data_IF_566640185391
#
_entry.id   IF_566640185391
#
_cell.length_a   1.000
_cell.length_b   1.000
_cell.length_c   1.000
_cell.angle_alpha   90.00
_cell.angle_beta   90.00
_cell.angle_gamma   90.00
#
_symmetry.space_group_name_H-M   'P 1'
#
loop_
_entity.id
_entity.type
_entity.pdbx_description
1 polymer ?
#
# COMPACT_ATOMS: atom_id res chain seq x y z
N UNK A 1 22.89 -19.65 -4.20
CA UNK A 1 22.09 -20.74 -3.13
C UNK A 1 22.02 -19.93 -1.88
N UNK A 2 21.35 -19.09 -1.81
CA UNK A 2 20.31 -18.93 -0.21
C UNK A 2 19.09 -17.78 -1.01
N UNK A 3 17.42 -18.42 -0.90
CA UNK A 3 16.55 -17.59 -1.39
C UNK A 3 16.02 -17.75 0.58
N UNK A 4 16.70 -18.58 1.29
CA UNK A 4 16.29 -18.14 2.68
C UNK A 4 15.86 -17.50 3.58
N UNK A 5 15.73 -16.05 2.96
CA UNK A 5 16.38 -14.83 4.10
C UNK A 5 14.78 -13.84 4.45
N UNK A 6 14.42 -14.20 3.40
CA UNK A 6 12.99 -12.88 3.71
C UNK A 6 11.36 -13.46 3.77
N UNK A 7 10.91 -14.66 4.72
CA UNK A 7 9.78 -14.90 4.74
C UNK A 7 9.88 -14.34 6.60
N UNK A 8 9.10 -13.65 6.96
CA UNK A 8 9.08 -12.72 8.18
C UNK A 8 8.70 -13.77 9.14
N UNK A 9 9.22 -13.60 11.12
CA UNK A 9 9.15 -14.94 11.65
C UNK A 9 7.80 -15.03 12.31
N UNK A 10 6.98 -14.73 11.59
CA UNK A 10 5.46 -15.37 11.67
C UNK A 10 4.62 -16.18 11.58
N UNK A 11 5.49 -17.54 10.83
CA UNK A 11 5.28 -18.95 10.92
C UNK A 11 4.62 -19.33 11.94
N UNK A 12 5.40 -18.85 13.25
CA UNK A 12 5.26 -20.00 14.80
C UNK A 12 3.52 -19.79 15.47
N UNK A 13 3.05 -18.62 15.21
CA UNK A 13 1.68 -18.05 16.10
C UNK A 13 1.01 -18.59 15.43
N UNK A 14 0.59 -18.83 14.23
CA UNK A 14 -0.49 -19.48 13.31
C UNK A 14 -0.74 -20.86 13.25
N UNK A 15 0.63 -21.63 13.73
CA UNK A 15 -0.04 -23.33 13.39
C UNK A 15 -0.76 -23.57 14.41
N UNK A 16 -0.93 -23.05 15.92
CA UNK A 16 -2.16 -23.61 16.38
C UNK A 16 -3.51 -23.33 16.61
N UNK A 17 -3.15 -22.38 15.65
CA UNK A 17 -5.40 -21.75 14.87
C UNK A 17 -5.71 -22.21 13.98
N UNK A 18 -4.89 -23.11 13.07
CA UNK A 18 -5.00 -23.22 11.51
C UNK A 18 -5.55 -24.94 11.48
N UNK A 19 -5.86 -25.63 13.05
CA UNK A 19 -6.51 -27.22 12.58
C UNK A 19 -8.19 -26.80 12.61
N UNK A 20 -8.81 -25.68 12.90
CA UNK A 20 -10.25 -25.70 13.57
C UNK A 20 -11.02 -25.19 12.38
N UNK A 21 -10.94 -24.61 11.13
CA UNK A 21 -12.10 -23.47 10.18
C UNK A 21 -11.48 -24.52 9.20
N UNK A 22 -12.47 -24.61 7.87
CA UNK A 22 -12.69 -24.29 6.94
C UNK A 22 -11.07 -23.40 5.44
N UNK A 23 -10.20 -22.66 6.50
CA UNK A 23 -9.31 -21.65 5.81
C UNK A 23 -8.09 -22.43 5.47
N UNK A 24 -7.66 -22.87 4.13
CA UNK A 24 -6.06 -23.41 3.52
C UNK A 24 -5.25 -22.58 4.34
N UNK A 25 -4.05 -22.66 4.04
CA UNK A 25 -2.70 -22.25 4.41
C UNK A 25 -2.78 -20.74 3.00
N UNK A 26 -3.04 -21.35 1.62
CA UNK A 26 -3.18 -20.71 0.92
C UNK A 26 -4.00 -19.21 0.72
N UNK A 27 -5.13 -19.37 1.81
CA UNK A 27 -6.18 -18.46 1.87
C UNK A 27 -6.41 -17.28 2.62
N UNK A 28 -5.19 -18.13 3.25
CA UNK A 28 -4.54 -16.87 4.75
C UNK A 28 -3.24 -16.22 4.04
N UNK A 29 -2.29 -16.65 3.41
CA UNK A 29 -1.59 -15.94 2.51
C UNK A 29 -1.87 -15.16 1.51
N UNK A 30 -2.95 -15.50 0.88
CA UNK A 30 -3.76 -14.22 -0.05
C UNK A 30 -4.45 -13.24 0.49
N UNK A 31 -5.24 -13.10 1.49
CA UNK A 31 -5.90 -12.19 2.41
C UNK A 31 -4.53 -11.03 2.91
N UNK A 32 -3.76 -11.77 3.81
CA UNK A 32 -2.81 -11.25 3.95
C UNK A 32 -1.90 -10.10 3.25
N UNK A 33 -1.84 -10.88 2.11
CA UNK A 33 -1.31 -9.85 0.63
C UNK A 33 -1.72 -8.77 0.67
N UNK A 34 -3.45 -9.27 0.23
CA UNK A 34 -4.19 -7.99 0.41
C UNK A 34 -4.30 -6.61 1.24
N UNK A 35 -4.62 -7.38 2.38
CA UNK A 35 -4.34 -6.13 4.00
C UNK A 35 -2.96 -5.45 3.72
N UNK A 36 -1.72 -6.13 3.85
CA UNK A 36 -0.67 -5.56 3.74
C UNK A 36 -0.37 -4.13 2.38
N UNK A 37 -0.99 -4.81 1.43
CA UNK A 37 -1.35 -3.66 0.26
C UNK A 37 -2.31 -2.32 0.61
N UNK A 38 -3.24 -2.89 1.27
CA UNK A 38 -3.88 -1.61 1.49
C UNK A 38 -3.52 -0.85 3.04
N UNK A 39 -2.90 -1.15 3.69
CA UNK A 39 -1.78 -0.78 5.02
C UNK A 39 -1.29 0.35 4.60
N UNK A 40 -1.21 0.52 3.24
CA UNK A 40 0.10 1.47 2.49
C UNK A 40 -0.53 2.73 2.42
N UNK A 41 -1.78 3.36 2.81
CA UNK A 41 -2.21 4.33 2.48
C UNK A 41 -1.15 5.64 2.72
N UNK A 42 -1.52 6.90 2.89
CA UNK A 42 -0.67 7.86 3.37
C UNK A 42 -1.05 8.20 4.47
N UNK A 43 -0.42 8.54 5.61
CA UNK A 43 -0.61 8.59 7.18
C UNK A 43 -0.83 10.21 7.11
N UNK A 44 -0.05 11.23 6.70
CA UNK A 44 -0.22 12.56 6.94
C UNK A 44 -0.30 12.89 5.62
N UNK A 45 -0.87 14.02 5.09
CA UNK A 45 -1.03 14.98 3.87
C UNK A 45 -0.56 16.45 4.36
N UNK A 46 -0.51 16.90 3.05
CA UNK A 46 -0.23 18.85 3.34
C UNK A 46 -1.29 19.55 2.70
N UNK A 47 -2.62 20.33 3.80
CA UNK A 47 -3.61 20.88 2.75
C UNK A 47 -3.27 22.71 2.72
N UNK A 48 -3.77 23.19 1.98
CA UNK A 48 -3.65 24.55 1.41
C UNK A 48 -4.96 25.29 2.34
N UNK A 49 -3.95 26.06 3.48
CA UNK A 49 -4.80 26.84 4.56
C UNK A 49 -3.95 28.01 4.17
N UNK A 50 -5.06 28.72 4.20
CA UNK A 50 -5.00 30.75 4.14
C UNK A 50 -6.20 31.13 3.87
N UNK A 51 -5.98 32.91 4.15
CA UNK A 51 -7.02 33.73 4.42
C UNK A 51 -6.36 34.57 3.22
N UNK A 52 -7.22 35.14 2.64
CA UNK A 52 -6.71 36.04 1.50
C UNK A 52 -5.46 35.83 0.71
N UNK A 53 -4.47 36.89 0.30
CA UNK A 53 -4.04 36.28 -0.71
C UNK A 53 -2.15 35.92 0.16
N UNK A 54 -2.55 35.29 1.90
CA UNK A 54 -1.28 34.43 1.83
C UNK A 54 -2.06 33.18 2.02
N UNK A 55 -0.93 32.06 1.51
CA UNK A 55 -1.15 30.98 1.52
C UNK A 55 -0.28 29.59 1.82
N UNK A 56 -0.27 28.96 2.70
CA UNK A 56 0.82 28.23 3.22
C UNK A 56 -0.16 26.48 3.60
N UNK A 57 0.98 25.84 3.21
CA UNK A 57 0.55 24.53 3.53
C UNK A 57 0.63 24.16 4.72
N UNK A 58 -0.25 23.13 5.40
CA UNK A 58 -0.37 22.82 7.12
C UNK A 58 -0.27 20.94 6.83
N UNK A 59 0.28 20.70 7.21
CA UNK A 59 0.28 19.31 7.93
C UNK A 59 -0.90 18.77 8.57
N UNK A 60 -1.62 18.03 7.64
CA UNK A 60 -2.79 17.32 8.33
C UNK A 60 -2.70 15.56 8.04
N UNK A 61 -3.07 15.25 9.74
CA UNK A 61 -3.88 13.86 9.56
C UNK A 61 -4.57 13.26 8.69
N UNK A 62 -4.75 11.82 8.36
CA UNK A 62 -5.66 11.22 7.18
C UNK A 62 -6.38 10.61 8.22
N UNK A 63 -7.57 10.52 8.24
CA UNK A 63 -8.44 9.96 8.70
C UNK A 63 -8.04 8.30 8.26
N UNK A 64 -8.66 6.95 9.13
CA UNK A 64 -8.61 5.61 8.62
C UNK A 64 -9.38 5.45 7.29
N UNK A 65 -10.33 5.98 7.37
CA UNK A 65 -10.95 5.58 5.76
C UNK A 65 -10.08 6.15 4.62
N UNK A 66 -9.92 7.97 4.81
CA UNK A 66 -8.60 8.12 3.67
C UNK A 66 -7.91 7.47 3.01
N UNK A 67 -7.12 6.84 4.18
CA UNK A 67 -5.91 5.80 4.05
C UNK A 67 -5.61 5.07 3.04
N UNK A 68 -7.50 4.66 3.10
CA UNK A 68 -7.88 3.19 2.78
C UNK A 68 -8.34 3.73 1.27
N UNK A 69 -9.19 4.29 0.78
CA UNK A 69 -9.32 4.71 -0.13
C UNK A 69 -8.26 5.57 -0.64
N UNK A 70 -7.58 6.37 -0.06
CA UNK A 70 -6.00 6.55 -1.12
C UNK A 70 -5.47 5.37 -1.76
N UNK A 71 -5.28 4.57 -1.32
CA UNK A 71 -4.10 2.84 -1.24
C UNK A 71 -4.78 2.50 -2.61
N UNK A 72 -6.35 1.82 -2.14
CA UNK A 72 -7.34 1.72 -3.41
C UNK A 72 -6.96 2.62 -4.95
N UNK A 73 -6.95 3.89 -4.48
CA UNK A 73 -6.35 4.92 -5.47
C UNK A 73 -5.28 5.11 -6.37
N UNK A 74 -4.26 4.44 -5.35
CA UNK A 74 -3.01 4.44 -5.68
C UNK A 74 -2.69 3.13 -6.70
N UNK A 75 -3.00 2.28 -6.27
CA UNK A 75 -3.12 0.46 -6.85
C UNK A 75 -3.61 0.87 -7.90
N UNK A 76 -4.76 1.18 -7.94
CA UNK A 76 -5.34 0.95 -9.33
C UNK A 76 -5.06 2.24 -10.25
N UNK A 77 -4.99 3.21 -9.99
CA UNK A 77 -3.87 4.25 -11.02
C UNK A 77 -2.78 3.49 -11.28
N UNK A 78 -2.24 3.37 -10.51
CA UNK A 78 -0.33 2.40 -10.57
C UNK A 78 -0.94 1.42 -11.97
N UNK A 79 -1.85 0.05 -11.14
CA UNK A 79 -1.76 -1.06 -12.35
C UNK A 79 -2.32 -0.40 -14.03
N UNK A 80 -2.95 0.74 -13.89
CA UNK A 80 -3.96 1.00 -15.11
C UNK A 80 -2.54 1.84 -15.72
N UNK A 81 -1.62 2.92 -15.19
CA UNK A 81 -1.02 3.37 -16.14
C UNK A 81 0.34 2.48 -16.79
N UNK A 82 0.53 1.31 -15.86
CA UNK A 82 2.10 0.41 -15.95
C UNK A 82 0.78 -0.75 -17.22
N UNK A 83 -0.13 -0.90 -17.06
CA UNK A 83 -0.82 -1.51 -18.73
C UNK A 83 -0.90 -0.95 -19.59
N UNK A 84 -1.26 0.74 -19.80
CA UNK A 84 -1.23 1.47 -20.53
C UNK A 84 -0.42 1.49 -21.56
N UNK A 85 -0.74 0.67 -23.44
CA UNK A 85 0.57 0.34 -23.91
C UNK A 85 1.72 -0.69 -23.50
N UNK A 86 1.19 -1.10 -23.43
CA UNK A 86 2.25 -2.28 -22.47
C UNK A 86 1.01 -4.24 -23.48
N UNK A 87 2.02 -5.07 -23.20
CA UNK A 87 1.60 -5.84 -23.58
C UNK A 87 0.63 -7.09 -22.95
N UNK A 88 1.56 -6.90 -21.48
CA UNK A 88 0.75 -7.37 -19.98
C UNK A 88 -0.92 -7.21 -19.86
N UNK A 89 -1.68 -7.62 -19.25
CA UNK A 89 -3.25 -7.38 -19.18
C UNK A 89 -2.93 -6.50 -17.87
N UNK A 90 -3.84 -5.97 -17.91
CA UNK A 90 -4.48 -5.14 -16.26
C UNK A 90 -4.61 -6.02 -15.20
N UNK A 91 -5.26 -7.45 -15.53
CA UNK A 91 -4.78 -8.26 -14.00
C UNK A 91 -3.54 -8.59 -13.96
N UNK A 92 -2.35 -8.56 -15.10
CA UNK A 92 -0.91 -8.77 -14.89
C UNK A 92 -0.20 -7.75 -14.03
N UNK A 93 -0.36 -6.72 -14.50
CA UNK A 93 -0.07 -5.58 -13.87
C UNK A 93 -0.57 -5.55 -12.60
N UNK A 94 -1.71 -5.27 -12.19
CA UNK A 94 -2.53 -5.61 -10.90
C UNK A 94 -1.97 -6.40 -9.84
N UNK A 95 -1.55 -7.87 -10.31
CA UNK A 95 -0.81 -8.76 -9.16
C UNK A 95 0.61 -8.09 -9.48
N UNK A 96 1.16 -7.70 -10.03
CA UNK A 96 2.74 -7.37 -10.09
C UNK A 96 2.80 -6.05 -9.33
N UNK A 97 1.64 -5.15 -9.17
CA UNK A 97 1.22 -4.29 -8.38
C UNK A 97 1.28 -4.51 -6.85
N UNK A 98 0.25 -5.61 -6.62
CA UNK A 98 -0.48 -6.03 -5.24
C UNK A 98 1.04 -6.39 -4.71
N UNK A 99 1.76 -7.02 -5.45
CA UNK A 99 2.99 -8.17 -4.89
C UNK A 99 3.74 -7.45 -4.38
N UNK A 100 4.41 -6.11 -5.10
CA UNK A 100 5.27 -4.96 -4.65
C UNK A 100 5.03 -4.11 -3.90
N UNK A 101 3.45 -3.65 -3.62
CA UNK A 101 2.90 -3.18 -2.20
C UNK A 101 2.93 -3.77 -0.96
N UNK A 102 2.01 -5.21 -1.15
CA UNK A 102 2.63 -6.04 -0.09
C UNK A 102 4.07 -5.69 0.44
N UNK A 103 4.97 -5.72 -0.42
CA UNK A 103 6.62 -5.98 -0.01
C UNK A 103 7.10 -4.70 0.20
N UNK A 104 6.60 -3.67 0.55
CA UNK A 104 6.29 -1.98 0.43
C UNK A 104 7.98 -1.67 -1.01
N UNK A 105 7.42 -2.22 -1.82
CA UNK A 105 8.57 -1.65 -3.22
C UNK A 105 8.85 -0.82 -3.37
N UNK A 106 9.85 0.57 -3.75
CA UNK A 106 9.57 1.50 -4.28
C UNK A 106 9.07 1.59 -5.82
N UNK A 107 8.68 0.29 -6.43
CA UNK A 107 8.49 0.13 -7.61
C UNK A 107 6.87 0.27 -8.01
N UNK A 108 6.48 -0.48 -6.58
CA UNK A 108 4.56 0.24 -6.62
C UNK A 108 4.56 1.58 -6.49
N UNK A 109 3.74 1.93 -7.16
CA UNK A 109 2.73 3.15 -7.12
C UNK A 109 2.27 3.30 -5.83
N UNK A 110 1.73 2.91 -4.94
CA UNK A 110 1.10 3.00 -3.70
C UNK A 110 2.57 3.67 -2.73
N UNK A 111 4.01 3.25 -2.83
CA UNK A 111 4.90 3.73 -1.91
C UNK A 111 5.01 5.28 -2.37
N UNK A 112 4.67 5.64 -3.66
CA UNK A 112 4.43 7.19 -3.92
C UNK A 112 3.72 7.88 -2.80
N UNK A 113 2.92 7.02 -1.70
CA UNK A 113 2.87 7.73 -0.84
C UNK A 113 4.13 8.82 0.40
N UNK A 114 5.59 8.24 -0.04
CA UNK A 114 6.30 8.72 0.76
C UNK A 114 6.52 10.23 0.48
N UNK A 115 6.75 10.41 -0.82
CA UNK A 115 6.48 12.25 -1.19
C UNK A 115 5.18 12.82 -1.08
N UNK A 116 3.95 12.28 -0.64
CA UNK A 116 3.06 13.29 -0.03
C UNK A 116 3.18 13.46 1.50
N UNK A 117 3.81 12.39 2.13
CA UNK A 117 4.30 12.28 3.79
C UNK A 117 5.38 13.13 3.69
N UNK A 118 6.14 13.31 2.81
CA UNK A 118 7.41 14.25 3.02
C UNK A 118 6.97 15.75 2.87
N UNK A 119 5.94 15.86 1.66
CA UNK A 119 5.61 17.41 2.07
C UNK A 119 4.58 17.88 2.90
N UNK A 120 4.12 17.01 3.64
CA UNK A 120 3.44 17.41 5.01
C UNK A 120 4.75 17.25 6.12
N UNK A 121 5.53 16.46 6.19
CA UNK A 121 6.75 16.77 7.15
C UNK A 121 7.63 18.17 6.97
N UNK A 122 7.71 18.38 5.90
CA UNK A 122 8.84 20.13 5.59
C UNK A 122 7.45 20.78 5.58
N UNK A 123 6.28 21.05 6.33
CA UNK A 123 5.05 21.77 7.03
C UNK A 123 4.68 21.12 8.18
N UNK A 124 5.28 20.69 8.79
CA UNK A 124 5.21 20.46 10.54
C UNK A 124 5.62 21.77 11.13
#
# INVERSE_FOLDING_TARGET
MDVGALIPQEENSLNGIMLLSPFTYNDVQFNTVILNAFNNGPREDATRIGFADVVRRQAVDNSPLRRVNQAIYLLTSGALQSAFRNIKTIVECLADELINAARGSSNSYVIKKDEIERVAKANH
#
